data_IF_722317012007
#
_entry.id   IF_722317012007
#
_cell.length_a   1.000
_cell.length_b   1.000
_cell.length_c   1.000
_cell.angle_alpha   90.00
_cell.angle_beta   90.00
_cell.angle_gamma   90.00
#
_symmetry.space_group_name_H-M   'P 1'
#
loop_
_entity.id
_entity.type
_entity.pdbx_description
1 polymer ?
#
# COMPACT_ATOMS: atom_id res chain seq x y z
N UNK A 1 4.15 -27.57 -13.37
CA UNK A 1 4.09 -27.31 -12.14
C UNK A 1 3.44 -26.03 -11.52
N UNK A 2 2.26 -25.60 -10.93
CA UNK A 2 1.82 -24.87 -10.40
C UNK A 2 2.28 -25.15 -9.21
N UNK A 3 2.91 -23.86 -8.56
CA UNK A 3 3.85 -23.96 -7.06
C UNK A 3 2.87 -23.42 -5.90
N UNK A 4 2.44 -24.72 -5.44
CA UNK A 4 1.55 -25.05 -4.34
C UNK A 4 1.65 -24.11 -3.82
N UNK A 5 3.26 -23.75 -3.02
CA UNK A 5 3.50 -23.07 -2.31
C UNK A 5 2.95 -21.28 -2.21
N UNK A 6 3.24 -20.69 -3.42
CA UNK A 6 2.64 -19.97 -4.10
C UNK A 6 0.82 -19.49 -3.53
N UNK A 7 0.83 -20.52 -4.30
CA UNK A 7 -1.08 -20.33 -3.92
C UNK A 7 -1.32 -19.93 -2.60
N UNK A 8 -0.71 -20.75 -1.47
CA UNK A 8 -1.29 -21.11 -0.36
C UNK A 8 -0.78 -19.64 0.70
N UNK A 9 -0.05 -18.96 0.17
CA UNK A 9 0.76 -17.34 0.60
C UNK A 9 -0.41 -16.99 0.26
N UNK A 10 -0.90 -16.35 -1.00
CA UNK A 10 -1.64 -15.28 -1.51
C UNK A 10 -2.92 -15.78 -1.13
N UNK A 11 -3.86 -16.94 -0.26
CA UNK A 11 -4.72 -16.99 0.11
C UNK A 11 -4.51 -17.06 1.81
N UNK A 12 -3.11 -17.53 2.26
CA UNK A 12 -2.93 -16.48 3.61
C UNK A 12 -3.34 -14.93 3.62
N UNK A 13 -2.56 -14.37 2.58
CA UNK A 13 -2.38 -13.06 2.47
C UNK A 13 -3.95 -12.49 2.56
N UNK A 14 -4.78 -13.23 1.95
CA UNK A 14 -6.32 -12.77 1.73
C UNK A 14 -7.10 -13.12 3.25
N UNK A 15 -6.93 -14.36 3.70
CA UNK A 15 -7.20 -14.70 4.87
C UNK A 15 -6.81 -13.41 6.08
N UNK A 16 -5.57 -12.79 6.42
CA UNK A 16 -5.11 -12.21 6.99
C UNK A 16 -6.00 -10.65 6.59
N UNK A 17 -6.28 -9.94 5.71
CA UNK A 17 -7.11 -8.91 5.40
C UNK A 17 -8.18 -9.13 5.56
N UNK A 18 -9.01 -10.14 6.48
CA UNK A 18 -9.99 -10.30 7.29
C UNK A 18 -10.08 -9.76 8.30
N UNK A 19 -9.20 -9.47 8.85
CA UNK A 19 -8.47 -9.41 9.96
C UNK A 19 -8.01 -8.03 10.46
N UNK A 20 -7.19 -8.17 9.39
CA UNK A 20 -6.54 -6.31 9.03
C UNK A 20 -7.50 -5.55 8.56
N UNK A 21 -8.14 -5.25 8.61
CA UNK A 21 -9.37 -4.17 8.24
C UNK A 21 -10.19 -4.05 9.22
N UNK A 22 -10.70 -4.65 10.39
CA UNK A 22 -11.25 -4.58 11.31
C UNK A 22 -10.27 -3.99 12.01
N UNK A 23 -9.03 -4.53 12.69
CA UNK A 23 -7.96 -4.07 13.50
C UNK A 23 -7.54 -2.52 12.97
N UNK A 24 -7.53 -2.31 11.65
CA UNK A 24 -7.14 -1.33 11.08
C UNK A 24 -8.24 -0.20 11.36
N UNK A 25 -9.59 -0.56 11.04
CA UNK A 25 -10.46 1.01 11.30
C UNK A 25 -10.68 1.13 13.02
N UNK A 26 -10.56 0.04 13.61
CA UNK A 26 -10.64 0.16 15.02
C UNK A 26 -9.68 1.44 15.45
N UNK A 27 -8.42 0.78 15.01
CA UNK A 27 -7.11 1.47 15.77
C UNK A 27 -7.34 2.67 15.26
N UNK A 28 -7.79 3.66 13.54
CA UNK A 28 -8.16 4.31 13.42
C UNK A 28 -8.88 5.04 13.54
N UNK A 29 -10.14 4.77 14.30
CA UNK A 29 -11.50 5.37 14.63
C UNK A 29 -10.93 5.52 16.89
N UNK A 30 -9.55 4.58 17.02
CA UNK A 30 -9.50 5.09 18.51
C UNK A 30 -8.04 5.82 18.78
N UNK A 31 -7.44 6.53 17.63
CA UNK A 31 -6.30 7.18 17.74
C UNK A 31 -6.72 8.49 17.08
N UNK A 32 -5.68 9.51 17.81
CA UNK A 32 -6.17 10.92 17.46
C UNK A 32 -5.96 10.97 15.73
N UNK A 33 -6.41 12.10 14.89
CA UNK A 33 -7.12 12.55 15.93
C UNK A 33 -8.56 12.32 15.81
N UNK A 34 -9.49 11.00 15.41
CA UNK A 34 -10.33 10.38 15.25
C UNK A 34 -11.47 10.62 16.56
N UNK A 35 -10.31 10.20 17.38
CA UNK A 35 -10.71 9.90 19.11
C UNK A 35 -11.12 11.14 19.11
N UNK A 36 -10.94 12.57 18.68
CA UNK A 36 -11.55 13.43 19.09
C UNK A 36 -13.19 14.02 18.04
N UNK A 37 -13.10 13.17 17.24
CA UNK A 37 -14.55 13.78 16.20
C UNK A 37 -15.62 13.22 17.07
N UNK A 38 -16.25 14.24 16.92
CA UNK A 38 -17.94 13.96 17.74
C UNK A 38 -18.99 14.08 16.67
N UNK A 39 -19.99 13.83 16.99
CA UNK A 39 -21.50 13.59 16.49
C UNK A 39 -22.53 14.91 16.50
N UNK A 40 -21.69 15.79 17.34
CA UNK A 40 -22.26 17.27 17.42
C UNK A 40 -22.76 17.75 16.37
N UNK A 41 -22.18 17.37 14.98
CA UNK A 41 -22.53 18.10 13.78
C UNK A 41 -23.85 17.05 13.29
N UNK A 42 -24.38 15.75 13.44
CA UNK A 42 -25.10 15.13 13.21
C UNK A 42 -26.63 15.22 13.23
N UNK A 43 -27.25 16.21 14.10
CA UNK A 43 -28.25 16.37 14.36
C UNK A 43 -29.08 18.12 13.85
N UNK A 44 -28.96 17.76 12.06
CA UNK A 44 -29.17 19.24 11.59
C UNK A 44 -30.17 19.75 12.38
N UNK A 45 -31.15 19.34 12.96
CA UNK A 45 -32.39 19.86 13.24
C UNK A 45 -32.19 20.34 14.85
N UNK A 46 -31.04 19.53 16.02
CA UNK A 46 -31.12 20.25 17.18
C UNK A 46 -29.23 20.91 17.22
N UNK A 47 -29.60 21.81 18.54
CA UNK A 47 -28.60 22.48 18.90
C UNK A 47 -27.71 21.68 20.13
N UNK A 48 -28.42 20.59 19.93
CA UNK A 48 -27.73 19.71 21.64
C UNK A 48 -28.03 17.90 21.00
N UNK A 49 -26.93 16.70 21.01
CA UNK A 49 -26.61 15.63 20.52
C UNK A 49 -27.67 15.00 21.80
N UNK A 50 -28.54 14.55 21.19
CA UNK A 50 -29.11 12.99 21.68
C UNK A 50 -28.31 12.32 22.49
N UNK A 51 -27.44 11.65 21.67
CA UNK A 51 -26.39 10.71 21.79
C UNK A 51 -24.97 10.62 22.97
N UNK A 52 -25.13 12.22 23.11
CA UNK A 52 -24.11 12.73 24.04
C UNK A 52 -23.16 11.82 25.47
N UNK A 53 -21.92 11.21 25.17
CA UNK A 53 -21.63 10.71 26.70
C UNK A 53 -21.34 9.32 26.04
N UNK A 54 -22.11 8.26 26.62
CA UNK A 54 -21.29 6.87 26.47
C UNK A 54 -22.17 6.13 25.07
N UNK A 55 -22.93 6.70 25.26
CA UNK A 55 -24.02 5.94 23.52
C UNK A 55 -22.94 6.85 21.91
N UNK A 56 -22.54 7.70 22.24
CA UNK A 56 -21.50 8.64 21.12
C UNK A 56 -20.38 7.94 21.27
N UNK A 57 -20.15 7.33 22.40
CA UNK A 57 -18.82 6.64 22.72
C UNK A 57 -18.83 5.28 21.71
N UNK A 58 -19.60 4.37 22.25
CA UNK A 58 -19.74 3.31 21.74
C UNK A 58 -20.10 3.44 20.34
N UNK A 59 -21.04 4.58 19.80
CA UNK A 59 -21.30 3.99 18.38
C UNK A 59 -19.91 4.62 17.62
N UNK A 60 -19.47 5.94 17.65
CA UNK A 60 -17.84 5.92 16.85
C UNK A 60 -16.73 5.26 17.15
N UNK A 61 -16.53 4.40 18.37
CA UNK A 61 -15.29 3.16 19.19
C UNK A 61 -15.13 2.15 18.82
N UNK A 62 -17.21 1.96 18.85
CA UNK A 62 -17.17 0.24 18.51
C UNK A 62 -17.81 0.13 17.37
N UNK A 63 -19.32 0.71 17.02
CA UNK A 63 -20.05 0.46 15.79
C UNK A 63 -19.56 0.87 14.70
N UNK A 64 -18.61 2.38 14.48
CA UNK A 64 -18.25 2.40 13.36
C UNK A 64 -17.16 1.88 12.71
N UNK A 65 -16.02 1.75 13.30
CA UNK A 65 -15.25 0.81 12.76
C UNK A 65 -15.25 -0.26 12.34
N UNK A 66 -16.28 -1.35 12.69
CA UNK A 66 -16.84 -2.52 12.25
C UNK A 66 -17.82 -2.14 11.05
N UNK A 67 -19.06 -0.84 10.64
CA UNK A 67 -19.27 -0.91 9.64
C UNK A 67 -18.34 -0.19 8.36
N UNK A 68 -17.46 0.20 9.06
CA UNK A 68 -16.02 0.89 7.84
C UNK A 68 -15.28 -0.72 7.65
N UNK A 69 -15.60 -1.15 8.48
CA UNK A 69 -14.73 -2.98 8.24
C UNK A 69 -15.60 -3.23 7.03
N UNK A 70 -16.47 -3.80 7.19
CA UNK A 70 -17.54 -4.85 6.62
C UNK A 70 -17.41 -5.26 5.38
N UNK A 71 -17.42 -3.67 4.51
CA UNK A 71 -17.48 -4.08 2.66
C UNK A 71 -16.20 -4.66 2.42
N UNK A 72 -15.20 -4.56 3.17
CA UNK A 72 -13.76 -4.58 2.74
C UNK A 72 -13.79 -6.42 3.26
N UNK A 73 -14.36 -6.58 3.98
CA UNK A 73 -14.06 -7.79 4.83
C UNK A 73 -14.80 -8.75 4.15
N UNK A 74 -15.80 -8.36 3.79
CA UNK A 74 -17.11 -9.20 3.55
C UNK A 74 -16.74 -9.34 1.40
N UNK A 75 -16.15 -8.40 0.94
CA UNK A 75 -15.78 -8.61 -0.38
C UNK A 75 -14.29 -9.41 -0.51
N UNK A 76 -13.08 -9.44 0.75
CA UNK A 76 -12.38 -10.29 1.02
C UNK A 76 -12.69 -12.10 1.25
N UNK A 77 -14.09 -12.58 1.91
CA UNK A 77 -14.42 -13.36 2.04
C UNK A 77 -14.85 -13.93 1.00
N UNK A 78 -15.72 -13.18 -0.16
CA UNK A 78 -16.81 -13.99 -0.84
C UNK A 78 -16.14 -13.85 -2.35
N UNK A 79 -15.19 -13.51 -2.61
CA UNK A 79 -13.93 -13.19 -3.36
C UNK A 79 -12.89 -13.28 -3.12
N UNK A 80 -12.69 -14.34 -2.01
CA UNK A 80 -10.94 -14.88 -1.60
C UNK A 80 -10.19 -15.44 -3.05
N UNK A 81 -11.04 -16.37 -3.30
CA UNK A 81 -10.31 -16.85 -4.43
C UNK A 81 -9.47 -15.90 -5.24
N UNK A 82 -10.67 -15.14 -5.74
CA UNK A 82 -10.37 -14.34 -6.80
C UNK A 82 -9.24 -13.20 -6.42
N UNK A 83 -8.98 -12.77 -5.88
CA UNK A 83 -8.51 -11.78 -4.62
C UNK A 83 -7.03 -12.51 -4.48
N UNK A 84 -6.99 -13.92 -4.27
CA UNK A 84 -5.15 -14.66 -4.11
C UNK A 84 -5.20 -14.91 -5.41
N UNK A 85 -5.92 -15.08 -6.72
CA UNK A 85 -5.30 -15.39 -7.63
C UNK A 85 -5.02 -14.08 -8.95
N UNK A 86 -5.77 -12.66 -8.22
CA UNK A 86 -5.47 -11.80 -8.22
C UNK A 86 -3.47 -11.23 -7.69
N UNK A 87 -4.07 -11.92 -7.35
CA UNK A 87 -2.36 -11.55 -6.43
C UNK A 87 -1.16 -12.27 -6.97
N UNK A 88 -1.38 -13.73 -7.61
CA UNK A 88 -0.92 -14.30 -8.25
C UNK A 88 -0.86 -14.07 -9.67
N UNK A 89 -1.75 -13.88 -10.10
CA UNK A 89 -1.63 -13.16 -11.23
C UNK A 89 -0.29 -11.70 -11.63
N UNK A 90 -1.07 -11.03 -11.12
CA UNK A 90 -0.10 -9.81 -10.59
C UNK A 90 1.35 -10.32 -10.10
N UNK A 91 1.70 -11.39 -9.49
CA UNK A 91 2.38 -11.61 -9.14
C UNK A 91 3.90 -12.49 -10.36
N UNK A 92 2.92 -12.59 -11.24
CA UNK A 92 3.00 -13.74 -12.45
C UNK A 92 3.33 -12.63 -14.10
N UNK A 93 2.44 -11.77 -13.87
CA UNK A 93 2.61 -10.10 -15.00
C UNK A 93 3.78 -9.63 -14.67
N UNK A 94 3.76 -9.45 -13.40
CA UNK A 94 5.32 -8.69 -12.58
C UNK A 94 6.50 -9.71 -12.78
N UNK A 95 6.34 -10.84 -12.94
CA UNK A 95 7.18 -12.03 -13.12
C UNK A 95 8.92 -11.96 -13.96
N UNK A 96 8.33 -11.03 -14.57
CA UNK A 96 9.79 -10.05 -15.61
C UNK A 96 10.63 -9.31 -14.52
N UNK A 97 9.62 -8.56 -13.49
CA UNK A 97 10.33 -7.52 -12.99
C UNK A 97 10.47 -7.97 -11.72
N UNK A 98 12.36 -7.67 -11.26
CA UNK A 98 12.53 -7.63 -10.02
C UNK A 98 11.84 -8.28 -8.67
N UNK A 99 12.14 -9.14 -7.77
CA UNK A 99 11.26 -9.28 -6.91
C UNK A 99 11.10 -8.08 -5.89
N UNK A 100 12.43 -7.27 -5.50
CA UNK A 100 12.52 -6.15 -4.83
C UNK A 100 12.07 -5.11 -5.39
N UNK A 101 12.01 -4.52 -6.99
CA UNK A 101 10.82 -3.79 -7.32
C UNK A 101 10.01 -3.79 -6.97
N UNK A 102 8.88 -5.23 -7.09
CA UNK A 102 7.71 -5.35 -6.59
C UNK A 102 7.42 -5.26 -4.83
N UNK A 103 8.06 -5.45 -4.21
CA UNK A 103 8.51 -5.31 -2.75
C UNK A 103 8.18 -3.78 -2.30
N UNK A 104 9.27 -2.58 -3.59
CA UNK A 104 9.03 -1.22 -3.45
C UNK A 104 7.77 -0.72 -3.81
N UNK A 105 6.79 -1.10 -4.97
CA UNK A 105 5.70 -0.76 -5.16
C UNK A 105 4.72 -0.95 -4.30
N UNK A 106 4.50 -2.19 -3.71
CA UNK A 106 3.80 -2.74 -2.53
C UNK A 106 3.74 -2.21 -1.19
N UNK A 107 5.06 -1.82 -0.55
CA UNK A 107 5.42 -0.78 0.77
C UNK A 107 4.66 0.96 0.36
N UNK A 108 4.64 1.32 -0.69
CA UNK A 108 4.44 2.38 -1.00
C UNK A 108 2.47 2.31 -1.44
N UNK A 109 2.08 1.66 -2.05
CA UNK A 109 0.71 1.01 -2.21
C UNK A 109 -0.03 1.03 -0.76
N UNK A 110 0.71 0.23 0.12
CA UNK A 110 0.40 -0.05 1.55
C UNK A 110 0.02 1.31 2.51
N UNK A 111 1.17 1.82 2.11
CA UNK A 111 1.29 3.59 2.96
C UNK A 111 0.03 4.24 2.44
N UNK A 112 -0.32 4.68 0.70
CA UNK A 112 -0.72 5.45 0.45
C UNK A 112 -2.33 4.37 0.87
N UNK A 113 -2.61 3.47 0.76
CA UNK A 113 -3.95 2.68 1.13
C UNK A 113 -4.25 2.99 2.25
N UNK A 114 -3.64 3.04 3.62
CA UNK A 114 -3.91 3.65 4.59
C UNK A 114 -4.24 4.66 5.41
N UNK A 115 -3.15 5.43 4.30
CA UNK A 115 -2.89 7.21 4.65
C UNK A 115 -4.09 8.49 3.84
N UNK A 116 -3.93 7.35 2.80
CA UNK A 116 -4.09 8.46 1.81
C UNK A 116 -5.57 7.98 1.19
N UNK A 117 -6.23 6.78 1.24
CA UNK A 117 -7.48 6.39 0.39
C UNK A 117 -8.27 6.04 1.51
N UNK A 118 -7.99 5.26 2.21
CA UNK A 118 -8.57 4.55 3.43
C UNK A 118 -9.73 5.96 3.79
N UNK A 119 -9.07 6.61 4.66
CA UNK A 119 -9.53 7.47 5.39
C UNK A 119 -11.18 8.71 5.27
N UNK A 120 -10.80 8.18 3.70
CA UNK A 120 -11.75 9.46 2.69
C UNK A 120 -12.97 8.25 1.89
N UNK A 121 -11.74 6.95 1.35
CA UNK A 121 -12.88 6.10 0.60
C UNK A 121 -13.68 5.04 1.32
N UNK A 122 -13.31 4.76 2.49
CA UNK A 122 -14.31 4.20 3.19
C UNK A 122 -15.54 4.58 4.09
N UNK A 123 -15.73 5.80 4.58
CA UNK A 123 -17.01 6.16 4.78
C UNK A 123 -18.05 6.04 3.47
N UNK A 124 -17.34 6.35 2.30
CA UNK A 124 -18.18 5.92 1.27
C UNK A 124 -17.98 4.73 0.60
N UNK A 125 -17.46 3.97 0.31
CA UNK A 125 -17.42 2.53 0.37
C UNK A 125 -18.22 1.85 1.75
N UNK A 126 -18.79 2.16 2.98
CA UNK A 126 -19.34 1.79 4.04
C UNK A 126 -21.09 1.51 3.65
N UNK A 127 -21.45 2.90 2.83
CA UNK A 127 -22.59 3.52 2.23
C UNK A 127 -22.87 2.28 1.47
N UNK A 128 -22.37 2.78 0.23
CA UNK A 128 -22.64 1.18 -1.08
C UNK A 128 -22.84 0.03 -0.59
N UNK A 129 -21.31 -0.63 0.20
CA UNK A 129 -21.12 -1.53 0.91
C UNK A 129 -22.72 -1.99 1.48
N UNK A 130 -23.09 -0.85 2.39
CA UNK A 130 -24.55 -2.29 2.95
C UNK A 130 -25.43 -2.54 1.93
N UNK A 131 -25.63 -1.92 0.45
CA UNK A 131 -26.44 -2.47 -0.26
C UNK A 131 -26.44 -3.82 -0.77
N UNK A 132 -24.37 -3.69 -1.02
CA UNK A 132 -24.01 -5.47 -1.18
C UNK A 132 -23.95 -6.65 -0.33
N UNK A 133 -24.17 -5.99 1.33
CA UNK A 133 -24.34 -7.12 2.44
C UNK A 133 -25.94 -7.24 2.46
N UNK A 134 -26.62 -6.73 1.89
CA UNK A 134 -28.28 -6.91 2.26
C UNK A 134 -28.40 -8.09 1.25
N UNK A 135 -27.60 -7.51 -0.26
CA UNK A 135 -27.64 -8.97 -1.37
C UNK A 135 -27.14 -10.29 -0.44
N UNK A 136 -26.43 -10.19 -0.03
CA UNK A 136 -25.13 -11.28 0.38
C UNK A 136 -26.21 -12.16 1.35
N UNK A 137 -26.66 -11.15 2.34
CA UNK A 137 -27.30 -11.77 3.77
C UNK A 137 -28.79 -12.10 2.94
N UNK A 138 -29.44 -11.81 1.67
CA UNK A 138 -30.38 -12.83 0.92
C UNK A 138 -30.21 -13.85 0.73
N UNK A 139 -28.87 -13.78 -0.19
CA UNK A 139 -28.45 -14.85 -0.60
C UNK A 139 -27.93 -16.00 0.17
N UNK A 140 -27.71 -15.92 1.32
CA UNK A 140 -27.58 -16.66 2.52
C UNK A 140 -28.93 -17.56 2.79
N UNK A 141 -29.95 -16.44 2.75
CA UNK A 141 -31.52 -16.95 3.42
C UNK A 141 -31.88 -18.14 2.12
N UNK A 142 -30.95 -18.44 0.80
CA UNK A 142 -31.55 -19.43 -0.13
C UNK A 142 -32.11 -18.60 -1.59
N UNK A 143 -32.44 -17.25 -1.17
CA UNK A 143 -32.75 -15.95 -2.53
C UNK A 143 -31.59 -16.25 -3.62
N UNK A 144 -31.39 -16.94 -4.17
CA UNK A 144 -30.10 -17.09 -5.42
C UNK A 144 -30.62 -16.22 -6.56
N UNK A 145 -31.90 -16.19 -7.23
CA UNK A 145 -31.83 -15.65 -8.71
C UNK A 145 -32.82 -14.22 -8.40
N UNK A 146 -32.65 -13.76 -9.15
CA UNK A 146 -33.55 -12.39 -9.73
C UNK A 146 -33.97 -11.86 -8.34
N UNK A 147 -33.02 -12.18 -7.45
CA UNK A 147 -33.30 -10.60 -6.32
C UNK A 147 -34.50 -9.37 -6.45
N UNK A 148 -35.39 -8.80 -6.98
CA UNK A 148 -35.94 -7.94 -6.77
C UNK A 148 -35.19 -6.80 -6.13
N UNK A 149 -35.20 -5.73 -7.03
CA UNK A 149 -34.20 -4.76 -6.55
C UNK A 149 -35.11 -4.09 -5.43
N UNK A 150 -36.20 -3.76 -5.11
CA UNK A 150 -37.10 -3.75 -3.91
C UNK A 150 -36.38 -4.28 -2.66
N UNK A 151 -36.19 -5.47 -2.54
CA UNK A 151 -35.70 -5.97 -1.83
C UNK A 151 -34.65 -6.10 -1.01
N UNK A 152 -33.38 -5.19 -1.52
CA UNK A 152 -32.40 -5.29 -1.43
C UNK A 152 -32.21 -3.16 -1.40
N UNK A 153 -32.77 -2.89 -1.84
CA UNK A 153 -32.41 -1.14 -1.58
C UNK A 153 -33.60 -0.73 -0.29
N UNK A 154 -34.91 -1.39 0.03
CA UNK A 154 -35.62 -0.44 1.19
C UNK A 154 -34.33 -1.22 2.46
N UNK A 155 -34.29 -2.71 2.66
CA UNK A 155 -33.06 -3.11 3.79
C UNK A 155 -31.98 -2.35 3.88
N UNK A 156 -31.09 -2.02 2.48
CA UNK A 156 -29.88 -1.89 2.35
C UNK A 156 -30.40 -0.23 2.75
N UNK A 157 -31.10 0.52 2.56
CA UNK A 157 -31.06 2.15 3.27
C UNK A 157 -31.22 1.89 4.73
N UNK A 158 -32.18 1.32 5.34
CA UNK A 158 -31.99 0.97 7.17
C UNK A 158 -30.83 0.57 6.86
N UNK A 159 -29.82 -0.36 6.56
CA UNK A 159 -28.49 -0.50 7.06
C UNK A 159 -27.25 0.32 6.53
N UNK A 160 -28.10 0.97 5.44
CA UNK A 160 -27.04 2.53 4.67
C UNK A 160 -26.81 3.62 5.82
N UNK A 161 -28.12 3.74 6.64
CA UNK A 161 -28.53 4.57 7.14
C UNK A 161 -27.36 5.25 8.54
N UNK A 162 -26.35 3.80 8.86
CA UNK A 162 -25.57 4.23 9.94
C UNK A 162 -24.18 4.50 9.47
N UNK A 163 -23.70 4.16 8.26
CA UNK A 163 -22.55 4.49 7.47
C UNK A 163 -22.92 6.12 6.91
N UNK A 164 -24.00 6.19 6.76
CA UNK A 164 -24.61 7.60 5.98
C UNK A 164 -24.54 8.52 6.65
N UNK A 165 -24.45 8.17 7.93
CA UNK A 165 -24.94 9.36 8.84
C UNK A 165 -23.39 9.85 9.50
N UNK A 166 -22.76 8.43 9.64
CA UNK A 166 -21.27 8.43 10.18
C UNK A 166 -20.61 9.40 9.25
N UNK A 167 -20.77 9.19 7.94
CA UNK A 167 -19.99 9.57 6.53
C UNK A 167 -20.44 11.15 6.31
N UNK A 168 -21.32 11.48 6.52
CA UNK A 168 -22.10 12.94 6.74
C UNK A 168 -21.16 13.97 8.00
N UNK A 169 -21.35 12.79 8.85
CA UNK A 169 -20.82 14.00 10.40
C UNK A 169 -19.17 13.98 9.94
N UNK A 170 -18.22 13.05 9.34
CA UNK A 170 -16.93 12.97 8.94
C UNK A 170 -16.55 13.97 7.62
N UNK A 171 -17.59 14.27 6.72
CA UNK A 171 -17.23 15.05 5.74
C UNK A 171 -17.72 16.48 6.14
N UNK A 172 -18.85 16.71 7.42
CA UNK A 172 -19.27 18.06 7.80
C UNK A 172 -17.87 18.69 8.96
N UNK A 173 -17.01 17.88 9.23
CA UNK A 173 -15.95 17.89 9.99
C UNK A 173 -14.58 18.03 9.55
N UNK A 174 -14.40 17.59 7.91
CA UNK A 174 -13.15 17.84 6.87
C UNK A 174 -12.16 18.36 7.76
N UNK A 175 -11.92 19.21 7.90
CA UNK A 175 -10.99 20.16 8.42
C UNK A 175 -10.30 19.51 9.86
N UNK A 176 -10.85 19.23 10.31
CA UNK A 176 -10.71 18.84 12.07
C UNK A 176 -9.98 17.34 11.94
N UNK A 177 -10.52 16.93 10.77
CA UNK A 177 -10.23 14.92 10.60
C UNK A 177 -9.15 15.60 10.14
N UNK A 178 -9.04 16.02 8.54
CA UNK A 178 -8.22 15.67 7.73
C UNK A 178 -6.65 16.48 8.03
N UNK A 179 -6.74 17.73 8.51
CA UNK A 179 -5.44 18.38 9.30
C UNK A 179 -4.42 17.44 9.96
N UNK A 180 -5.56 16.87 10.68
CA UNK A 180 -4.16 16.20 11.64
C UNK A 180 -4.11 14.93 11.20
N UNK A 181 -4.48 14.36 10.57
CA UNK A 181 -3.95 13.36 9.48
C UNK A 181 -3.45 13.46 8.38
N UNK A 182 -3.51 14.74 8.01
CA UNK A 182 -2.09 15.27 7.31
C UNK A 182 -0.99 15.50 7.80
N UNK A 183 -1.18 16.25 9.31
CA UNK A 183 0.13 16.52 10.05
C UNK A 183 0.68 15.13 10.39
N UNK A 184 0.15 13.53 10.53
CA UNK A 184 0.57 12.93 11.25
C UNK A 184 1.33 11.91 10.34
N UNK A 185 0.74 12.33 8.81
CA UNK A 185 1.15 11.91 7.31
C UNK A 185 2.61 12.64 7.06
N UNK A 186 2.94 14.10 7.16
CA UNK A 186 3.76 15.02 7.03
C UNK A 186 4.85 14.37 8.36
N UNK A 187 4.36 14.39 9.41
CA UNK A 187 5.32 13.88 10.53
C UNK A 187 6.21 12.20 10.09
N UNK A 188 5.75 11.53 9.72
CA UNK A 188 5.84 10.55 9.62
C UNK A 188 6.42 9.73 7.95
N UNK A 189 5.66 10.45 7.25
CA UNK A 189 6.85 10.74 5.54
C UNK A 189 7.66 10.37 5.33
N UNK A 190 8.61 11.63 6.25
CA UNK A 190 10.59 11.53 5.93
C UNK A 190 10.99 9.81 6.78
N UNK A 191 10.55 9.62 7.58
CA UNK A 191 10.71 8.42 8.10
C UNK A 191 10.32 7.03 6.97
N UNK A 192 9.02 7.01 6.70
CA UNK A 192 8.52 6.01 5.69
C UNK A 192 9.66 6.46 4.31
N UNK A 193 9.59 7.56 3.95
CA UNK A 193 10.17 8.33 2.44
C UNK A 193 12.22 7.12 2.79
N UNK A 194 12.21 7.30 3.66
CA UNK A 194 13.75 7.31 4.75
C UNK A 194 14.06 5.44 4.11
N UNK A 195 13.28 5.08 4.78
CA UNK A 195 12.68 3.05 4.97
C UNK A 195 12.67 2.98 3.01
N UNK A 196 12.34 3.48 2.66
CA UNK A 196 11.81 2.95 1.26
C UNK A 196 12.80 3.38 0.17
N UNK A 197 13.89 4.49 -0.08
CA UNK A 197 14.89 4.95 -0.23
C UNK A 197 15.87 4.18 0.47
N UNK A 198 16.21 4.19 1.82
CA UNK A 198 17.46 2.69 2.18
C UNK A 198 16.83 1.58 1.41
N UNK A 199 16.13 1.29 1.01
CA UNK A 199 15.31 -0.22 0.29
C UNK A 199 15.98 -0.11 -1.22
N UNK A 200 15.67 1.27 -1.76
CA UNK A 200 15.73 1.75 -3.54
C UNK A 200 17.72 1.49 -3.11
N UNK A 201 18.52 2.15 -2.66
CA UNK A 201 19.86 2.11 -2.43
C UNK A 201 20.53 0.72 -2.36
N UNK A 202 19.76 -0.07 -1.32
CA UNK A 202 20.16 -1.48 -1.11
C UNK A 202 19.88 -2.38 -2.52
N UNK A 203 18.86 -1.89 -2.96
CA UNK A 203 18.62 -2.68 -4.38
C UNK A 203 19.75 -2.30 -5.49
N UNK A 204 19.97 -0.94 -5.47
CA UNK A 204 20.57 -0.67 -6.54
C UNK A 204 22.10 -1.29 -6.74
N UNK A 205 22.84 -0.87 -5.37
CA UNK A 205 24.03 -1.29 -4.83
C UNK A 205 24.25 -3.17 -5.07
N UNK A 206 23.03 -4.25 -4.33
CA UNK A 206 22.97 -5.12 -4.90
C UNK A 206 22.26 -5.73 -6.20
N UNK A 207 21.69 -4.78 -7.10
CA UNK A 207 21.86 -5.71 -8.37
C UNK A 207 22.92 -5.25 -8.80
N UNK A 208 23.69 -4.31 -8.90
CA UNK A 208 25.30 -4.07 -9.23
C UNK A 208 26.70 -4.53 -8.80
N UNK A 209 26.07 -5.42 -7.74
CA UNK A 209 26.94 -6.47 -7.81
C UNK A 209 26.83 -7.69 -8.32
N UNK A 210 25.07 -8.13 -8.35
CA UNK A 210 24.76 -9.21 -9.12
C UNK A 210 25.07 -9.12 -11.06
N UNK A 211 25.24 -7.77 -10.82
CA UNK A 211 25.66 -7.44 -12.61
C UNK A 211 27.30 -7.99 -13.05
N UNK A 212 27.79 -7.48 -11.87
CA UNK A 212 29.16 -8.08 -12.02
C UNK A 212 29.51 -8.90 -12.05
N UNK A 213 29.11 -9.96 -11.23
CA UNK A 213 29.29 -11.44 -11.08
C UNK A 213 28.48 -12.18 -12.61
N UNK A 214 27.52 -11.69 -12.91
CA UNK A 214 26.84 -12.32 -14.32
C UNK A 214 28.14 -11.74 -15.16
N UNK A 215 28.68 -10.99 -15.29
CA UNK A 215 29.33 -10.88 -16.20
C UNK A 215 30.91 -11.50 -15.85
N UNK A 216 31.60 -11.40 -14.71
CA UNK A 216 32.60 -12.21 -14.38
C UNK A 216 32.17 -13.76 -14.80
N UNK A 217 30.62 -14.58 -14.47
CA UNK A 217 30.35 -15.86 -14.87
C UNK A 217 30.62 -15.94 -16.65
N UNK A 218 30.31 -15.00 -17.12
CA UNK A 218 30.88 -15.22 -18.61
C UNK A 218 31.85 -15.13 -19.09
N UNK A 219 33.51 -15.02 -18.08
CA UNK A 219 34.71 -15.02 -18.44
C UNK A 219 35.42 -16.21 -18.31
N UNK A 220 34.77 -16.25 -16.61
CA UNK A 220 35.60 -17.66 -16.30
C UNK A 220 35.09 -18.32 -15.08
N UNK A 221 33.80 -18.00 -14.48
CA UNK A 221 33.09 -18.32 -13.75
C UNK A 221 32.02 -19.87 -14.31
N UNK A 222 32.04 -21.23 -14.15
CA UNK A 222 31.43 -21.36 -14.40
C UNK A 222 30.26 -21.70 -13.97
N UNK A 223 29.98 -21.22 -12.49
CA UNK A 223 28.74 -21.52 -11.60
C UNK A 223 27.93 -20.27 -11.54
N UNK A 224 26.78 -20.79 -12.31
CA UNK A 224 25.69 -19.58 -12.45
C UNK A 224 24.98 -19.39 -10.71
N UNK A 225 24.96 -17.73 -10.86
CA UNK A 225 24.49 -17.22 -9.71
C UNK A 225 23.06 -18.02 -9.17
N UNK A 226 22.81 -17.96 -7.56
CA UNK A 226 22.00 -18.41 -6.96
C UNK A 226 20.96 -17.19 -6.85
N UNK A 227 19.90 -16.79 -7.54
CA UNK A 227 18.70 -15.88 -7.10
C UNK A 227 18.43 -15.67 -5.70
N UNK A 228 18.70 -16.88 -4.62
CA UNK A 228 18.62 -16.63 -3.26
C UNK A 228 19.70 -16.03 -2.73
N UNK A 229 20.97 -16.48 -3.14
CA UNK A 229 22.15 -15.33 -2.70
C UNK A 229 22.19 -14.44 -3.21
N UNK A 230 21.57 -14.03 -3.97
CA UNK A 230 21.58 -12.37 -3.96
C UNK A 230 20.45 -11.39 -3.23
N UNK A 231 19.59 -12.03 -3.18
CA UNK A 231 18.63 -11.78 -1.84
C UNK A 231 18.78 -11.65 -0.57
N UNK A 232 19.71 -12.68 -0.69
CA UNK A 232 20.74 -12.34 0.99
C UNK A 232 21.10 -11.48 0.83
N UNK A 233 22.13 -10.89 0.13
CA UNK A 233 23.46 -9.90 -0.15
C UNK A 233 22.02 -8.91 0.02
N UNK A 234 21.34 -8.77 -0.87
CA UNK A 234 20.25 -7.29 -0.80
C UNK A 234 19.66 -6.89 0.77
N UNK A 235 19.20 -8.26 1.35
CA UNK A 235 18.90 -8.07 2.74
C UNK A 235 19.75 -7.16 3.89
N UNK A 236 20.91 -7.88 3.65
CA UNK A 236 21.89 -7.38 4.43
C UNK A 236 22.53 -6.08 4.25
N UNK A 237 22.81 -5.67 2.77
CA UNK A 237 22.81 -4.05 2.69
C UNK A 237 21.27 -3.63 3.34
N UNK A 238 20.52 -3.84 2.83
CA UNK A 238 18.92 -3.38 3.47
C UNK A 238 19.31 -3.50 4.69
N UNK A 239 19.56 -3.82 5.85
CA UNK A 239 19.50 -4.01 7.30
C UNK A 239 20.60 -2.94 7.31
N UNK A 240 21.89 -3.11 6.68
CA UNK A 240 23.01 -2.16 7.03
C UNK A 240 23.20 -0.59 6.93
N UNK A 241 22.21 -1.05 5.63
CA UNK A 241 21.90 0.85 5.41
C UNK A 241 20.97 1.51 5.65
N UNK A 242 19.53 0.35 6.62
CA UNK A 242 18.76 0.88 7.53
C UNK A 242 19.38 1.34 9.07
N UNK A 243 20.03 0.49 9.47
CA UNK A 243 20.79 0.80 10.22
C UNK A 243 21.50 1.87 10.84
N UNK A 244 22.74 2.03 9.55
CA UNK A 244 23.21 3.53 9.46
C UNK A 244 22.33 4.48 9.48
N UNK A 245 21.09 4.79 8.91
CA UNK A 245 20.01 5.79 8.63
C UNK A 245 19.56 5.53 10.41
N UNK A 246 19.12 4.31 10.90
CA UNK A 246 18.40 4.80 11.74
C UNK A 246 19.61 5.74 13.30
N UNK A 247 20.79 4.75 13.31
CA UNK A 247 22.04 5.58 14.31
C UNK A 247 22.29 6.78 13.60
N UNK A 248 22.30 7.59 12.40
CA UNK A 248 22.63 8.79 11.60
C UNK A 248 21.22 9.65 11.89
N UNK A 249 20.68 9.02 12.00
CA UNK A 249 19.10 9.96 11.58
C UNK A 249 18.34 9.92 13.19
N UNK A 250 19.34 10.49 14.23
CA UNK A 250 18.55 10.91 16.06
C UNK A 250 17.40 11.16 15.66
N UNK A 251 16.57 12.16 14.54
CA UNK A 251 15.78 12.89 14.82
C UNK A 251 14.47 12.96 13.41
N UNK A 252 14.92 12.31 12.51
CA UNK A 252 14.14 12.32 11.45
C UNK A 252 14.29 13.41 10.51
N UNK A 253 15.95 14.32 10.99
CA UNK A 253 16.60 16.00 9.70
C UNK A 253 17.49 15.25 9.05
N UNK A 254 17.36 13.66 8.81
CA UNK A 254 18.95 13.56 7.87
C UNK A 254 18.54 13.94 5.83
N UNK A 255 17.49 13.73 5.85
CA UNK A 255 16.52 14.13 5.02
C UNK A 255 17.41 15.58 4.66
N UNK A 256 16.63 16.80 5.64
CA UNK A 256 16.70 18.13 4.80
C UNK A 256 18.01 18.88 5.68
N UNK A 257 18.99 18.53 6.89
CA UNK A 257 19.96 18.67 7.47
C UNK A 257 21.59 18.54 7.08
N UNK A 258 22.39 19.93 6.43
CA UNK A 258 23.36 19.27 5.82
C UNK A 258 24.36 18.94 7.13
N UNK A 259 24.08 17.89 8.13
CA UNK A 259 24.88 17.82 9.10
C UNK A 259 25.72 16.55 8.96
N UNK A 260 26.86 16.03 9.52
CA UNK A 260 27.35 14.91 9.27
C UNK A 260 26.66 13.64 9.38
N UNK A 261 25.42 13.46 9.32
CA UNK A 261 24.40 12.41 9.29
C UNK A 261 23.57 12.49 7.95
N UNK A 262 23.31 13.69 7.38
CA UNK A 262 22.80 14.03 6.02
C UNK A 262 23.73 13.67 5.01
N UNK A 263 25.41 13.76 4.96
CA UNK A 263 26.19 13.71 4.24
C UNK A 263 26.13 11.99 3.96
N UNK A 264 26.43 11.09 4.76
CA UNK A 264 26.79 9.61 4.64
C UNK A 264 24.98 9.67 3.80
N UNK A 265 24.12 9.33 3.72
CA UNK A 265 22.92 9.15 3.09
C UNK A 265 22.99 9.35 1.69
N UNK A 266 23.57 11.29 1.92
CA UNK A 266 23.68 11.81 0.56
C UNK A 266 25.27 10.82 -0.38
N UNK A 267 25.86 10.67 0.47
CA UNK A 267 26.77 9.53 -0.66
C UNK A 267 26.19 8.16 -1.09
N UNK A 268 25.83 7.56 -0.14
CA UNK A 268 25.12 6.42 -0.50
C UNK A 268 23.77 6.53 -1.59
N UNK A 269 23.16 7.66 -1.75
CA UNK A 269 22.18 7.89 -2.50
C UNK A 269 23.15 8.08 -3.96
N UNK A 270 24.19 8.86 -3.99
CA UNK A 270 25.22 9.17 -5.08
C UNK A 270 25.45 7.68 -5.67
N UNK A 271 26.24 6.67 -4.87
CA UNK A 271 26.79 5.67 -5.08
C UNK A 271 26.21 4.95 -6.14
N UNK A 272 24.39 4.63 -5.59
CA UNK A 272 23.57 3.95 -5.45
C UNK A 272 22.83 4.68 -7.16
N UNK A 273 22.59 5.79 -7.00
CA UNK A 273 22.36 6.37 -8.86
C UNK A 273 23.60 6.20 -9.35
N UNK A 274 24.60 6.07 -9.44
CA UNK A 274 25.82 6.08 -10.63
C UNK A 274 25.49 4.75 -10.52
N UNK A 275 25.60 3.65 -9.81
CA UNK A 275 26.23 2.34 -10.01
C UNK A 275 24.71 1.54 -10.41
N UNK A 276 23.08 2.28 -10.26
CA UNK A 276 21.74 2.15 -10.82
C UNK A 276 21.82 2.44 -12.30
N UNK A 277 22.37 3.99 -12.42
CA UNK A 277 22.19 4.10 -13.99
C UNK A 277 23.05 3.40 -14.70
N UNK A 278 24.25 3.31 -14.27
CA UNK A 278 25.43 2.14 -15.05
C UNK A 278 25.04 1.03 -15.27
N UNK A 279 24.30 0.45 -14.68
CA UNK A 279 23.89 -0.75 -14.60
C UNK A 279 22.78 -0.69 -16.05
N UNK A 280 21.68 0.29 -15.60
CA UNK A 280 20.41 0.56 -16.75
C UNK A 280 21.63 0.91 -17.91
N UNK A 281 22.14 1.52 -18.08
CA UNK A 281 22.61 1.95 -19.73
C UNK A 281 23.83 0.67 -20.22
N UNK A 282 24.04 0.13 -19.00
CA UNK A 282 24.64 -1.27 -19.65
C UNK A 282 23.63 -2.68 -20.78
N UNK A 283 22.97 -2.82 -19.42
CA UNK A 283 21.78 -3.94 -20.19
C UNK A 283 20.48 -2.99 -20.85
N UNK A 284 20.82 -1.76 -21.45
CA UNK A 284 20.33 -1.23 -22.44
C UNK A 284 21.07 -0.91 -23.52
N UNK A 285 22.14 -0.73 -23.49
CA UNK A 285 23.31 -0.80 -24.84
C UNK A 285 23.38 -2.64 -25.33
N UNK A 286 23.47 -3.57 -24.53
CA UNK A 286 23.87 -5.42 -24.43
C UNK A 286 22.19 -5.26 -25.31
N UNK A 287 21.59 -5.11 -25.35
CA UNK A 287 19.83 -5.75 -25.71
C UNK A 287 19.34 -6.69 -24.86
N UNK A 288 20.13 -7.22 -24.06
CA UNK A 288 20.02 -7.67 -22.92
C UNK A 288 18.56 -8.22 -21.81
N UNK A 289 18.11 -7.27 -22.35
CA UNK A 289 16.30 -6.33 -22.05
C UNK A 289 15.71 -7.44 -22.09
N UNK A 290 15.87 -8.38 -23.51
CA UNK A 290 14.47 -9.18 -24.02
C UNK A 290 14.61 -10.71 -23.76
N UNK A 291 15.73 -10.97 -23.78
CA UNK A 291 15.98 -12.50 -23.49
C UNK A 291 16.05 -13.25 -22.68
N UNK A 292 16.74 -12.89 -21.38
CA UNK A 292 16.11 -13.60 -19.92
C UNK A 292 16.14 -13.13 -19.04
N UNK A 293 14.99 -13.00 -18.65
CA UNK A 293 13.98 -12.49 -17.85
C UNK A 293 14.06 -10.90 -17.15
N UNK A 294 14.79 -10.31 -17.41
CA UNK A 294 14.97 -8.86 -16.59
C UNK A 294 13.97 -7.78 -17.72
N UNK A 295 13.12 -7.56 -16.77
CA UNK A 295 11.70 -6.95 -16.48
C UNK A 295 12.48 -6.04 -17.65
N UNK A 296 11.19 -5.91 -18.66
CA UNK A 296 11.55 -4.38 -19.55
C UNK A 296 11.86 -3.01 -18.52
N UNK A 297 12.64 -2.33 -19.05
CA UNK A 297 13.26 -0.94 -18.95
C UNK A 297 12.02 0.12 -18.19
N UNK A 298 11.03 -0.20 -18.12
CA UNK A 298 10.00 0.56 -16.51
C UNK A 298 10.26 0.35 -15.54
N UNK A 299 10.52 -0.71 -15.36
CA UNK A 299 10.80 -2.01 -14.04
C UNK A 299 12.26 -1.72 -12.97
N UNK A 300 13.38 -1.44 -14.06
CA UNK A 300 14.85 -0.76 -13.91
C UNK A 300 15.04 0.28 -13.54
N UNK A 301 13.74 1.74 -14.46
CA UNK A 301 14.14 2.72 -14.65
C UNK A 301 13.62 4.14 -13.26
N UNK A 302 12.45 2.83 -12.62
CA UNK A 302 11.86 3.25 -11.24
C UNK A 302 12.41 3.78 -9.98
N UNK A 303 13.49 2.89 -10.45
CA UNK A 303 14.40 2.85 -8.51
C UNK A 303 15.40 3.67 -8.92
N UNK A 304 16.07 3.92 -10.21
CA UNK A 304 17.04 5.53 -10.21
C UNK A 304 16.23 6.80 -10.17
N UNK A 305 14.79 6.51 -11.00
CA UNK A 305 14.29 7.88 -10.84
C UNK A 305 13.80 8.27 -9.54
N UNK A 306 13.79 6.80 -8.60
CA UNK A 306 13.65 7.25 -7.13
C UNK A 306 14.22 8.08 -6.32
N UNK A 307 15.40 7.45 -6.20
CA UNK A 307 16.73 7.93 -6.03
C UNK A 307 16.84 9.37 -6.35
N UNK A 308 17.05 9.82 -7.96
CA UNK A 308 17.24 10.68 -8.56
C UNK A 308 16.30 12.04 -7.84
N UNK A 309 14.87 11.44 -7.76
CA UNK A 309 13.87 12.73 -7.11
C UNK A 309 14.61 13.36 -5.76
N UNK A 310 14.90 12.35 -4.78
CA UNK A 310 15.56 12.65 -3.56
C UNK A 310 16.43 13.68 -3.63
N UNK A 311 17.28 13.77 -4.60
CA UNK A 311 18.53 14.88 -4.98
C UNK A 311 17.51 16.22 -4.62
N UNK A 312 16.53 16.50 -5.42
CA UNK A 312 16.05 17.46 -6.04
C UNK A 312 14.62 17.93 -4.99
N UNK A 313 14.22 16.66 -4.14
CA UNK A 313 12.92 16.98 -2.78
C UNK A 313 13.66 18.10 -2.00
N UNK A 314 15.21 18.21 -1.88
CA UNK A 314 15.64 19.44 -0.70
C UNK A 314 15.55 20.78 -0.69
N UNK A 315 15.29 20.60 -3.00
CA UNK A 315 15.53 21.91 -3.32
C UNK A 315 14.03 22.61 -3.79
N UNK A 316 13.22 21.88 -2.82
CA UNK A 316 11.57 22.03 -2.95
C UNK A 316 11.48 22.85 -1.50
N UNK A 317 10.26 24.03 -1.90
CA UNK A 317 10.10 24.58 -0.47
C UNK A 317 9.14 24.07 0.31
N UNK A 318 8.34 22.77 -0.51
CA UNK A 318 7.38 22.00 0.51
C UNK A 318 7.86 20.48 0.24
N UNK A 319 8.99 20.15 0.80
CA UNK A 319 9.33 18.61 0.35
C UNK A 319 8.36 17.49 0.83
N UNK A 320 7.53 17.64 1.67
CA UNK A 320 6.32 17.00 2.21
C UNK A 320 5.69 16.71 0.93
N UNK A 321 5.07 17.69 0.46
CA UNK A 321 4.63 17.60 -0.93
C UNK A 321 4.97 16.40 -1.99
N UNK A 322 6.27 16.57 -1.92
CA UNK A 322 6.71 16.08 -3.37
C UNK A 322 7.28 14.55 -2.96
N UNK A 323 7.58 14.43 -1.90
CA UNK A 323 7.55 12.88 -1.40
C UNK A 323 6.06 12.19 -1.39
N UNK A 324 4.99 12.90 -0.87
CA UNK A 324 3.64 12.42 -1.12
C UNK A 324 3.56 12.18 -2.55
N UNK A 325 3.52 12.76 -3.63
CA UNK A 325 3.36 13.44 -4.72
C UNK A 325 4.04 11.55 -5.69
N UNK A 326 5.53 10.98 -4.82
CA UNK A 326 6.30 10.31 -5.37
C UNK A 326 5.50 8.87 -5.50
N UNK A 327 5.57 8.97 -3.46
CA UNK A 327 4.60 7.78 -3.01
C UNK A 327 2.88 7.41 -3.74
N UNK A 328 2.50 8.31 -4.16
CA UNK A 328 1.27 8.10 -4.93
C UNK A 328 1.14 7.74 -6.21
N UNK A 329 2.34 8.41 -7.00
CA UNK A 329 2.54 7.58 -8.51
C UNK A 329 2.58 6.31 -8.70
N UNK A 330 3.73 5.89 -7.51
CA UNK A 330 3.95 4.55 -6.96
C UNK A 330 3.19 3.30 -6.67
N UNK A 331 2.40 4.64 -5.89
CA UNK A 331 1.15 3.25 -5.55
C UNK A 331 0.09 3.19 -6.69
N UNK A 332 -0.30 4.17 -7.39
CA UNK A 332 -1.20 4.02 -8.88
C UNK A 332 -0.78 3.14 -9.66
N UNK A 333 0.80 3.36 -10.11
CA UNK A 333 0.73 1.95 -10.70
C UNK A 333 0.63 0.60 -10.13
N UNK A 334 1.02 0.25 -9.19
CA UNK A 334 0.53 -0.78 -8.65
C UNK A 334 -1.11 -0.98 -8.75
N UNK A 335 -1.63 -0.12 -8.39
CA UNK A 335 -2.88 -0.34 -7.94
C UNK A 335 -3.74 -0.59 -9.32
N UNK A 336 -2.72 0.18 -10.61
CA UNK A 336 -3.74 -0.30 -11.97
C UNK A 336 -3.01 -1.68 -12.33
N UNK A 337 -2.12 -2.33 -11.94
CA UNK A 337 -1.81 -3.48 -12.13
C UNK A 337 -2.73 -4.78 -11.45
N UNK A 338 -2.89 -3.98 -9.99
CA UNK A 338 -3.58 -4.82 -9.43
C UNK A 338 -5.09 -5.31 -9.65
N UNK A 339 -5.54 -3.81 -10.28
CA UNK A 339 -7.06 -3.50 -10.94
C UNK A 339 -7.28 -4.25 -12.32
N UNK A 340 -6.43 -4.59 -13.07
CA UNK A 340 -5.93 -5.32 -14.53
C UNK A 340 -6.09 -6.59 -13.98
N UNK A 341 -5.28 -7.11 -12.98
CA UNK A 341 -5.08 -8.40 -12.94
C UNK A 341 -6.53 -9.17 -12.28
N UNK A 342 -6.84 -8.43 -11.43
CA UNK A 342 -8.52 -8.84 -10.77
C UNK A 342 -9.51 -9.02 -12.17
N UNK A 343 -9.68 -8.05 -13.07
CA UNK A 343 -10.38 -7.74 -14.24
C UNK A 343 -9.81 -9.35 -14.91
N UNK A 344 -9.03 -10.05 -15.00
CA UNK A 344 -8.51 -11.27 -15.65
C UNK A 344 -8.32 -12.54 -14.49
N UNK A 345 -8.15 -12.28 -13.53
CA UNK A 345 -8.53 -13.45 -12.15
C UNK A 345 -9.80 -14.48 -12.68
N UNK A 346 -9.49 -15.46 -12.61
CA UNK A 346 -10.70 -16.73 -12.61
C UNK A 346 -11.37 -16.29 -11.21
N UNK A 347 -12.63 -16.56 -11.18
CA UNK A 347 -13.53 -16.54 -9.94
C UNK A 347 -14.32 -17.74 -9.82
N UNK A 348 -13.74 -18.90 -9.08
CA UNK A 348 -14.25 -19.43 -7.98
C UNK A 348 -14.90 -19.08 -7.11
N UNK A 349 -16.13 -18.73 -7.55
CA UNK A 349 -17.39 -17.80 -6.13
C UNK A 349 -17.77 -19.34 -5.37
N UNK A 350 -17.23 -19.25 -3.94
CA UNK A 350 -17.87 -19.95 -2.88
C UNK A 350 -19.72 -20.14 -3.08
N UNK A 351 -20.23 -18.47 -3.87
CA UNK A 351 -22.14 -18.99 -3.69
C UNK A 351 -22.19 -18.57 -5.34
N UNK A 352 -22.30 -20.05 -6.02
CA UNK A 352 -23.04 -20.35 -7.05
C UNK A 352 -24.83 -20.70 -6.79
#
# INVERSE_FOLDING_TARGET
>A
MVDTRGLMINRLIVLLQIFIFPAYFFIWMNVEPMKSASLAGFFFWSSTNPLEGTAELVILRIIAPLIFALPFTLASIIRATRMANSYELMWRAMGKVRVDTKIFYMVNAIFCLFFLIFPFAAPIIAVFGSFFAVKLILHAFGIKKNIPTILVVIPGLFLAAIPLMITISFFAQYSTVFVPIWQIWTGYSPIFYGIVLCLACSMAIGNFILFLREGASQVSYTKQVSERIGLIVKILLFAGILMLFIFVDNNGAALADWNSSGLVMFIINIIAIVLGGFETIVRWRKKHAKENGGGGGAGTLMVPIFIGVNFFIRYFARPDIVVTIIVSISALIFFGLFIAAYRYATDETLFE
#
